data_IF_010926080876
#
_entry.id   IF_010926080876
#
_cell.length_a   1.000
_cell.length_b   1.000
_cell.length_c   1.000
_cell.angle_alpha   90.00
_cell.angle_beta   90.00
_cell.angle_gamma   90.00
#
_symmetry.space_group_name_H-M   'P 1'
#
loop_
_entity.id
_entity.type
_entity.pdbx_description
1 polymer ?
#
# COMPACT_ATOMS: atom_id res chain seq x y z
N UNK A 1 -2.93 4.78 -5.27
CA UNK A 1 -1.73 4.45 -6.41
C UNK A 1 -0.89 3.79 -5.56
N UNK A 2 0.27 3.30 -6.76
CA UNK A 2 1.53 2.79 -6.14
C UNK A 2 2.62 2.51 -7.93
N UNK A 3 3.64 2.94 -7.68
CA UNK A 3 4.36 2.71 -8.69
C UNK A 3 5.99 2.04 -8.87
N UNK A 4 6.06 1.10 -9.59
CA UNK A 4 7.61 0.44 -9.35
C UNK A 4 8.11 0.70 -10.22
N UNK A 5 9.56 0.57 -9.82
CA UNK A 5 10.82 0.97 -10.80
C UNK A 5 12.01 0.29 -10.31
N UNK A 6 12.56 -0.14 -11.73
CA UNK A 6 13.86 -0.97 -11.40
C UNK A 6 15.19 0.08 -11.48
N UNK A 7 16.35 0.15 -10.83
CA UNK A 7 17.21 1.03 -10.70
C UNK A 7 18.53 -0.37 -10.60
N UNK A 8 19.81 0.43 -11.46
CA UNK A 8 20.87 -0.09 -11.11
C UNK A 8 21.83 0.28 -10.22
N UNK A 9 21.57 1.14 -9.98
CA UNK A 9 21.73 2.17 -8.99
C UNK A 9 20.58 2.43 -7.64
N UNK A 10 21.02 1.81 -6.21
CA UNK A 10 19.84 2.25 -5.53
C UNK A 10 20.02 3.87 -4.83
N UNK A 11 18.89 4.66 -5.61
CA UNK A 11 18.69 6.06 -4.29
C UNK A 11 19.65 6.59 -3.01
N UNK A 12 19.23 5.52 -2.67
CA UNK A 12 19.96 5.78 -0.98
C UNK A 12 20.42 4.44 -0.50
N UNK A 13 20.99 4.13 0.42
CA UNK A 13 21.53 2.80 1.20
C UNK A 13 20.22 2.80 2.42
N UNK A 14 19.37 3.44 2.64
CA UNK A 14 18.66 3.29 3.67
C UNK A 14 17.92 2.07 3.61
N UNK A 15 17.66 1.28 4.68
CA UNK A 15 16.26 0.26 5.00
C UNK A 15 15.07 0.98 4.96
N UNK A 16 14.80 2.49 5.37
CA UNK A 16 13.44 2.67 5.67
C UNK A 16 13.01 3.63 4.23
N UNK A 17 11.06 3.16 4.99
CA UNK A 17 10.76 4.18 4.22
C UNK A 17 11.45 5.94 4.37
N UNK A 18 11.06 6.46 2.97
CA UNK A 18 11.14 7.88 3.25
C UNK A 18 10.00 8.29 2.79
N UNK A 19 9.68 9.23 3.90
CA UNK A 19 8.67 9.83 3.64
C UNK A 19 8.71 11.34 3.08
N UNK A 20 7.64 11.67 2.14
CA UNK A 20 7.36 13.16 1.77
C UNK A 20 7.00 13.87 2.84
N UNK A 21 8.11 15.40 3.80
CA UNK A 21 7.78 15.52 4.89
C UNK A 21 7.07 17.04 4.38
N UNK A 22 6.92 17.43 3.15
CA UNK A 22 6.77 18.86 2.24
C UNK A 22 5.85 19.10 1.77
N UNK A 23 4.98 17.55 1.78
CA UNK A 23 4.05 17.68 0.99
C UNK A 23 3.70 18.48 -0.54
N UNK A 24 4.77 18.35 -0.96
CA UNK A 24 4.78 18.65 -2.54
C UNK A 24 4.86 18.28 -3.93
N UNK A 25 4.16 16.94 -3.45
CA UNK A 25 3.53 16.57 -4.45
C UNK A 25 2.39 14.89 -4.30
N UNK A 26 2.15 14.17 -5.60
CA UNK A 26 1.73 13.15 -5.39
C UNK A 26 2.30 11.73 -4.63
N UNK A 27 3.42 11.62 -4.05
CA UNK A 27 4.05 10.58 -3.33
C UNK A 27 4.04 11.05 -2.25
N UNK A 28 3.39 10.27 -1.73
CA UNK A 28 3.95 10.63 0.10
C UNK A 28 4.93 9.85 0.59
N UNK A 29 5.26 8.76 -0.13
CA UNK A 29 6.61 7.35 0.52
C UNK A 29 7.18 7.07 -0.33
N UNK A 30 8.62 6.36 -0.33
CA UNK A 30 9.29 5.94 -1.29
C UNK A 30 9.88 4.27 -0.09
N UNK A 31 9.83 3.15 -0.87
CA UNK A 31 10.95 1.98 -0.11
C UNK A 31 12.02 1.80 -1.33
N UNK A 32 13.14 1.43 -0.89
CA UNK A 32 13.83 0.97 -1.66
C UNK A 32 13.87 -0.94 -1.02
N UNK A 33 12.81 -1.55 -2.37
CA UNK A 33 12.65 -2.66 -0.93
C UNK A 33 13.63 -4.00 -0.83
N UNK A 34 14.34 -3.61 -2.19
CA UNK A 34 15.54 -4.47 -2.05
C UNK A 34 16.47 -4.32 -0.96
N UNK A 35 16.85 -2.99 -0.66
CA UNK A 35 17.67 -3.12 0.68
C UNK A 35 16.92 -3.16 1.90
N UNK A 36 15.82 -3.56 1.57
CA UNK A 36 15.28 -4.19 3.09
C UNK A 36 15.29 -5.61 2.94
N UNK A 37 15.12 -6.39 1.79
CA UNK A 37 15.41 -7.64 1.49
C UNK A 37 15.61 -8.07 -0.05
N UNK A 38 17.24 -8.28 0.09
CA UNK A 38 17.80 -8.18 -1.31
C UNK A 38 17.28 -9.17 -2.61
N UNK A 39 16.06 -10.57 -2.01
CA UNK A 39 15.78 -11.46 -2.70
C UNK A 39 14.89 -10.30 -3.54
N UNK A 40 14.03 -9.52 -2.98
CA UNK A 40 13.20 -8.58 -3.83
C UNK A 40 13.89 -7.93 -5.55
N UNK A 41 14.93 -8.20 -5.40
CA UNK A 41 15.40 -8.03 -6.97
C UNK A 41 16.34 -9.04 -7.78
N UNK A 42 16.58 -9.23 -8.46
CA UNK A 42 17.78 -9.72 -9.26
C UNK A 42 19.37 -9.41 -8.53
N UNK A 43 19.87 -9.65 -9.05
CA UNK A 43 21.36 -9.13 -8.69
C UNK A 43 22.07 -8.03 -9.61
N UNK A 44 22.50 -7.04 -8.78
CA UNK A 44 22.88 -5.68 -9.34
C UNK A 44 21.88 -4.87 -9.96
N UNK A 45 20.58 -5.04 -9.37
CA UNK A 45 19.49 -4.61 -9.30
C UNK A 45 18.91 -4.43 -8.06
N UNK A 46 17.89 -2.81 -8.09
CA UNK A 46 17.30 -2.20 -6.96
C UNK A 46 15.59 -2.61 -7.28
N UNK A 47 15.03 -2.85 -6.16
CA UNK A 47 13.41 -2.46 -6.45
C UNK A 47 13.08 -1.48 -5.84
N UNK A 48 12.37 -0.29 -6.77
CA UNK A 48 11.58 0.94 -6.10
C UNK A 48 10.38 0.95 -6.09
N UNK A 49 9.50 1.26 -4.65
CA UNK A 49 8.09 1.56 -5.19
C UNK A 49 8.53 3.05 -4.14
N UNK A 50 6.85 3.86 -4.93
CA UNK A 50 6.58 4.68 -4.73
C UNK A 50 5.16 4.64 -4.61
N UNK A 51 4.47 5.36 -3.02
CA UNK A 51 2.94 5.26 -2.87
C UNK A 51 2.40 6.53 -2.98
N UNK A 52 1.42 6.67 -3.92
CA UNK A 52 0.80 7.81 -4.50
C UNK A 52 -1.20 7.70 -3.33
N UNK A 53 -1.50 7.79 -2.56
CA UNK A 53 -2.57 7.91 -1.61
C UNK A 53 -3.38 8.53 -2.70
N UNK A 54 -4.72 8.40 -2.63
CA UNK A 54 -5.69 8.89 -3.21
C UNK A 54 -6.03 8.19 -4.31
N UNK A 55 -7.18 9.57 -5.06
CA UNK A 55 -7.83 8.51 -6.24
C UNK A 55 -6.84 9.86 -7.38
N UNK A 56 -6.04 10.01 -8.04
CA UNK A 56 -4.99 10.63 -9.22
C UNK A 56 -5.63 10.36 -10.04
N UNK A 57 -5.84 11.99 -10.94
CA UNK A 57 -5.67 11.99 -12.19
C UNK A 57 -4.71 11.99 -12.96
N UNK A 58 -4.60 11.55 -14.37
CA UNK A 58 -2.92 11.68 -14.59
C UNK A 58 -2.03 10.25 -14.78
N UNK A 59 -1.15 10.16 -15.60
CA UNK A 59 0.13 9.47 -15.25
C UNK A 59 0.70 9.25 -13.89
N UNK A 60 0.40 8.39 -13.30
CA UNK A 60 1.23 7.96 -12.13
C UNK A 60 2.82 8.08 -11.92
N UNK A 61 3.47 7.05 -13.16
CA UNK A 61 4.68 7.05 -13.21
C UNK A 61 5.19 8.89 -13.47
N UNK A 62 4.41 9.08 -14.61
CA UNK A 62 4.84 10.66 -14.58
C UNK A 62 5.49 11.45 -13.22
N UNK A 63 4.40 11.43 -12.56
CA UNK A 63 3.79 12.42 -11.41
C UNK A 63 5.09 11.80 -10.63
N UNK A 64 5.10 10.61 -10.35
CA UNK A 64 6.42 10.33 -9.62
C UNK A 64 7.59 10.29 -9.72
N UNK A 65 7.73 10.51 -11.01
CA UNK A 65 9.54 10.61 -11.86
C UNK A 65 9.42 11.79 -11.47
N UNK A 66 8.66 12.77 -11.65
CA UNK A 66 8.84 14.33 -10.92
C UNK A 66 8.85 14.98 -10.12
N UNK A 67 8.18 14.29 -9.37
CA UNK A 67 8.50 14.45 -7.91
C UNK A 67 10.21 13.75 -7.11
N UNK A 68 9.85 12.54 -7.85
CA UNK A 68 11.80 11.42 -7.30
C UNK A 68 12.37 12.30 -8.06
N UNK A 69 12.47 12.88 -9.40
CA UNK A 69 13.71 13.80 -9.21
C UNK A 69 14.37 15.24 -8.44
N UNK A 70 13.06 15.38 -7.59
CA UNK A 70 13.78 16.47 -6.70
C UNK A 70 14.57 16.18 -5.60
N UNK A 71 14.02 14.77 -5.19
CA UNK A 71 15.04 14.51 -4.19
C UNK A 71 16.36 13.33 -4.57
N UNK A 72 16.17 12.88 -5.70
CA UNK A 72 17.22 12.00 -6.31
C UNK A 72 17.65 12.96 -7.13
N UNK A 73 17.56 13.52 -7.57
CA UNK A 73 18.02 14.68 -9.21
C UNK A 73 18.11 13.41 -10.66
N UNK A 74 18.70 13.86 -11.31
CA UNK A 74 18.83 13.07 -12.77
C UNK A 74 18.88 11.28 -13.13
N UNK A 75 19.63 10.87 -11.97
CA UNK A 75 19.73 9.26 -12.12
C UNK A 75 18.03 8.59 -11.80
N UNK A 76 17.21 9.49 -11.43
CA UNK A 76 15.86 8.97 -11.45
C UNK A 76 15.32 8.64 -13.07
N UNK A 77 15.91 9.09 -13.94
CA UNK A 77 15.24 9.28 -15.43
C UNK A 77 16.03 7.76 -16.09
N UNK A 78 17.02 7.45 -15.32
CA UNK A 78 18.11 6.16 -15.99
C UNK A 78 17.14 5.33 -15.12
N UNK A 79 15.82 5.10 -14.13
CA UNK A 79 14.93 4.11 -13.94
C UNK A 79 14.30 3.45 -14.76
N UNK A 80 14.18 2.44 -14.44
CA UNK A 80 13.22 1.59 -15.84
C UNK A 80 11.17 1.12 -14.79
N UNK A 81 10.89 1.53 -15.49
CA UNK A 81 9.47 1.63 -15.00
C UNK A 81 8.97 -0.08 -15.30
N UNK A 82 8.54 -0.66 -14.12
CA UNK A 82 7.85 -2.20 -14.25
C UNK A 82 6.29 -1.90 -13.71
N UNK A 83 5.73 -0.98 -13.32
CA UNK A 83 4.75 -1.50 -13.34
C UNK A 83 3.90 0.01 -12.32
N UNK A 84 2.53 0.32 -12.76
CA UNK A 84 1.99 1.20 -12.51
C UNK A 84 0.62 0.35 -11.84
N UNK A 85 0.23 0.54 -10.50
CA UNK A 85 -1.12 0.54 -9.89
C UNK A 85 -1.87 1.09 -9.68
N UNK A 86 -3.14 1.05 -10.08
CA UNK A 86 -4.50 2.66 -9.45
C UNK A 86 -5.40 1.47 -9.30
N UNK A 87 -5.30 2.03 -7.54
CA UNK A 87 -6.62 1.23 -6.35
C UNK A 87 -7.59 2.19 -6.04
N UNK A 88 -8.60 2.11 -7.08
CA UNK A 88 -9.89 2.74 -6.19
C UNK A 88 -9.73 2.91 -5.00
N UNK A 89 -9.93 1.14 -4.46
CA UNK A 89 -10.36 1.15 -3.46
C UNK A 89 -9.23 0.08 -2.17
N UNK A 90 -8.37 0.85 -1.78
CA UNK A 90 -7.20 0.55 -1.26
C UNK A 90 -7.33 0.32 0.12
N UNK A 91 -8.77 0.53 1.17
CA UNK A 91 -8.46 0.36 2.14
C UNK A 91 -9.81 0.62 2.55
N UNK A 92 -10.31 0.49 3.92
CA UNK A 92 -11.88 0.32 4.53
C UNK A 92 -11.61 1.80 5.20
N UNK A 93 -12.68 3.05 5.08
CA UNK A 93 -13.39 4.20 5.60
C UNK A 93 -12.86 4.24 7.14
N UNK A 94 -12.00 4.52 7.69
CA UNK A 94 -11.37 4.95 9.08
C UNK A 94 -11.47 6.25 9.87
N UNK A 95 -12.58 7.40 8.56
CA UNK A 95 -13.02 8.71 9.54
C UNK A 95 -13.88 8.28 10.85
N UNK A 96 -13.71 9.34 11.50
CA UNK A 96 -14.46 9.26 12.68
C UNK A 96 -16.22 10.09 12.58
N UNK A 97 -16.96 9.37 13.23
CA UNK A 97 -17.06 8.39 14.65
C UNK A 97 -16.60 6.87 13.82
N UNK A 98 -15.69 6.57 14.42
CA UNK A 98 -15.15 5.25 13.83
C UNK A 98 -15.61 4.42 15.02
N UNK A 99 -16.27 3.15 14.64
CA UNK A 99 -16.22 2.23 15.27
C UNK A 99 -15.65 1.14 14.62
N UNK A 100 -14.60 0.47 15.77
CA UNK A 100 -13.81 -0.19 15.25
C UNK A 100 -14.62 -1.54 15.02
N UNK A 101 -15.32 -2.30 15.79
CA UNK A 101 -16.15 -3.50 15.76
C UNK A 101 -17.60 -3.14 15.08
N UNK A 102 -17.61 -3.53 14.10
CA UNK A 102 -18.31 -3.86 12.57
C UNK A 102 -19.34 -5.50 13.41
N UNK A 103 -20.36 -5.84 12.70
CA UNK A 103 -21.22 -6.84 12.92
C UNK A 103 -20.81 -7.55 11.78
N UNK A 104 -20.26 -8.99 12.05
CA UNK A 104 -20.05 -9.81 10.92
C UNK A 104 -21.28 -11.08 10.33
N UNK A 105 -22.52 -10.48 10.95
CA UNK A 105 -23.73 -11.34 10.52
C UNK A 105 -24.58 -9.99 9.68
N UNK A 106 -25.25 -11.01 8.75
CA UNK A 106 -25.31 -9.92 7.77
C UNK A 106 -27.52 -9.80 7.79
N UNK A 107 -27.59 -11.44 8.30
CA UNK A 107 -28.84 -11.42 8.43
C UNK A 107 -29.28 -12.50 7.40
N UNK A 108 -30.35 -13.34 7.52
CA UNK A 108 -30.87 -14.43 6.57
C UNK A 108 -29.67 -15.36 6.10
N UNK A 109 -28.81 -15.48 6.93
CA UNK A 109 -27.59 -16.53 6.60
C UNK A 109 -26.31 -16.21 6.26
N UNK A 110 -26.51 -14.83 6.16
CA UNK A 110 -25.14 -14.07 5.56
C UNK A 110 -24.07 -13.46 6.39
N UNK A 111 -22.58 -14.04 6.13
CA UNK A 111 -21.69 -13.54 6.73
C UNK A 111 -20.70 -12.76 6.02
N UNK A 112 -20.28 -11.82 6.65
CA UNK A 112 -18.49 -11.03 5.54
C UNK A 112 -17.71 -10.89 7.26
N UNK A 113 -16.28 -10.90 6.61
CA UNK A 113 -15.00 -10.71 7.19
C UNK A 113 -14.42 -10.18 6.74
N UNK A 114 -13.31 -9.22 6.84
CA UNK A 114 -12.50 -8.40 6.23
C UNK A 114 -11.51 -7.12 7.53
N UNK A 115 -10.80 -6.99 7.48
CA UNK A 115 -10.59 -5.60 8.01
C UNK A 115 -11.51 -4.43 8.29
N UNK A 116 -12.66 -4.08 7.06
CA UNK A 116 -13.48 -3.07 7.04
C UNK A 116 -14.39 -3.61 7.99
N UNK A 117 -14.47 -4.44 9.35
CA UNK A 117 -15.27 -5.25 9.86
C UNK A 117 -15.01 -5.13 11.67
N UNK A 118 -13.07 -4.60 10.99
CA UNK A 118 -12.77 -4.32 12.51
C UNK A 118 -11.45 -3.24 12.54
N UNK A 119 -10.29 -3.08 12.82
CA UNK A 119 -9.33 -2.05 12.31
C UNK A 119 -8.29 -2.48 10.96
N UNK A 120 -8.48 -1.47 10.10
CA UNK A 120 -7.96 -1.63 9.20
C UNK A 120 -6.58 -1.80 8.98
N UNK A 121 -6.30 -3.20 9.24
CA UNK A 121 -5.04 -4.15 9.06
C UNK A 121 -5.35 -5.82 9.27
N UNK A 122 -4.17 -6.28 8.84
CA UNK A 122 -4.10 -7.22 9.26
C UNK A 122 -4.84 -8.55 10.38
N UNK A 123 -4.54 -7.46 11.63
CA UNK A 123 -4.91 -7.95 13.17
C UNK A 123 -6.24 -7.68 12.86
N UNK A 124 -6.81 -7.03 11.95
CA UNK A 124 -8.31 -6.62 12.25
C UNK A 124 -9.26 -7.65 11.34
N UNK A 125 -8.11 -7.79 10.03
CA UNK A 125 -8.82 -9.13 9.24
C UNK A 125 -8.89 -10.63 10.15
N UNK A 126 -8.12 -10.99 10.65
CA UNK A 126 -7.79 -12.27 11.77
C UNK A 126 -9.21 -12.16 12.31
N UNK A 127 -8.92 -11.03 13.15
CA UNK A 127 -9.79 -10.74 14.31
C UNK A 127 -11.56 -10.55 13.66
N UNK A 128 -11.57 -10.20 12.77
CA UNK A 128 -13.33 -10.58 12.35
C UNK A 128 -13.13 -11.87 11.48
N UNK A 129 -12.66 -12.37 10.96
CA UNK A 129 -12.13 -14.14 10.48
C UNK A 129 -12.80 -14.69 11.65
N UNK A 130 -12.12 -14.59 12.78
CA UNK A 130 -12.50 -15.47 13.86
C UNK A 130 -13.74 -15.19 14.09
N UNK A 131 -14.18 -13.98 14.74
CA UNK A 131 -15.71 -13.88 14.91
C UNK A 131 -16.59 -14.64 13.62
N UNK A 132 -16.74 -13.80 12.68
CA UNK A 132 -17.14 -14.51 11.87
C UNK A 132 -17.52 -16.23 11.29
N UNK A 133 -16.29 -17.21 11.59
CA UNK A 133 -16.30 -18.25 11.87
C UNK A 133 -17.43 -18.87 12.87
N UNK A 134 -16.75 -18.17 13.92
CA UNK A 134 -17.78 -18.42 15.64
C UNK A 134 -19.36 -18.56 15.08
N UNK A 135 -20.00 -16.62 14.42
CA UNK A 135 -20.94 -17.33 13.94
C UNK A 135 -21.38 -17.78 13.11
N UNK A 136 -20.81 -17.57 12.09
CA UNK A 136 -21.75 -19.00 11.47
C UNK A 136 -21.82 -20.43 12.08
N UNK A 137 -20.57 -21.03 12.72
CA UNK A 137 -21.15 -22.20 13.69
C UNK A 137 -22.32 -22.26 14.71
N UNK A 138 -22.29 -20.76 15.13
CA UNK A 138 -23.95 -20.80 16.11
C UNK A 138 -24.81 -20.90 15.15
N UNK A 139 -25.01 -20.41 13.62
CA UNK A 139 -26.20 -20.56 13.32
C UNK A 139 -26.04 -21.72 12.48
N UNK A 140 -25.31 -22.70 12.52
CA UNK A 140 -25.57 -24.28 11.64
C UNK A 140 -26.03 -24.87 13.17
N UNK A 141 -25.69 -24.31 13.84
CA UNK A 141 -25.60 -25.88 15.66
C UNK A 141 -27.39 -25.50 15.98
#
# INVERSE_FOLDING_TARGET
>A
GCVYFSADIAPTKEKLVVLDGNGRGPVLNVAVLSNVAPSYAPAGKHLIVAALPGVIDGDLEELARTQLRTWWGAQVDAWKHLRTYSIAHGGPVQQPPFAPRQTVSLGGGRFVCGDHRDTGSIQGALFSGRRCGEAVAQFLA
#
